data_IF_768635904951
#
_entry.id   IF_768635904951
#
_cell.length_a   1.000
_cell.length_b   1.000
_cell.length_c   1.000
_cell.angle_alpha   90.00
_cell.angle_beta   90.00
_cell.angle_gamma   90.00
#
_symmetry.space_group_name_H-M   'P 1'
#
loop_
_entity.id
_entity.type
_entity.pdbx_description
1 polymer ?
#
# COMPACT_ATOMS: atom_id res chain seq x y z
N UNK A 1 -3.51 -6.20 -1.77
CA UNK A 1 -3.87 -4.82 -2.82
C UNK A 1 -2.81 -4.56 -4.00
N UNK A 2 -2.28 -4.47 -3.83
CA UNK A 2 -1.09 -3.89 -4.95
C UNK A 2 -0.63 -5.28 -6.00
N UNK A 3 -0.59 -6.56 -5.04
CA UNK A 3 -0.27 -8.18 -5.28
C UNK A 3 -1.46 -8.63 -6.22
N UNK A 4 -2.81 -8.19 -5.78
CA UNK A 4 -4.29 -8.63 -6.54
C UNK A 4 -4.32 -7.73 -8.16
N UNK A 5 -3.55 -6.40 -8.15
CA UNK A 5 -3.62 -6.17 -9.48
C UNK A 5 -2.37 -6.82 -10.51
N UNK A 6 -1.21 -7.06 -9.84
CA UNK A 6 0.08 -7.54 -10.33
C UNK A 6 -0.75 -9.08 -10.92
N UNK A 7 -1.18 -9.80 -9.89
CA UNK A 7 -1.75 -11.32 -10.23
C UNK A 7 -2.73 -11.10 -11.14
N UNK A 8 -3.83 -10.60 -11.59
CA UNK A 8 -4.95 -10.28 -12.55
C UNK A 8 -4.21 -10.32 -13.87
N UNK A 9 -3.71 -9.54 -14.22
CA UNK A 9 -3.20 -8.42 -15.57
C UNK A 9 -1.91 -8.96 -15.99
N UNK A 10 -0.67 -9.96 -15.27
CA UNK A 10 0.39 -9.65 -15.74
C UNK A 10 1.23 -8.79 -15.64
N UNK A 11 1.26 -7.66 -14.68
CA UNK A 11 1.79 -6.17 -15.04
C UNK A 11 2.13 -5.86 -13.51
N UNK A 12 3.39 -5.23 -14.15
CA UNK A 12 4.43 -4.68 -12.41
C UNK A 12 3.77 -3.14 -12.68
N UNK A 13 3.82 -2.89 -11.63
CA UNK A 13 3.17 -1.53 -10.90
C UNK A 13 4.66 -0.94 -11.27
N UNK A 14 4.57 0.64 -11.03
CA UNK A 14 5.44 1.13 -11.42
C UNK A 14 6.44 1.90 -9.94
N UNK A 15 7.71 1.31 -9.44
CA UNK A 15 8.24 1.50 -8.79
C UNK A 15 8.85 2.33 -7.86
N UNK A 16 8.95 3.17 -9.09
CA UNK A 16 9.00 5.05 -8.43
C UNK A 16 8.02 5.71 -7.94
N UNK A 17 6.80 5.72 -8.80
CA UNK A 17 5.37 5.85 -8.00
C UNK A 17 5.03 5.66 -6.86
N UNK A 18 4.91 4.05 -7.02
CA UNK A 18 4.67 3.41 -5.32
C UNK A 18 5.77 3.97 -4.14
N UNK A 19 7.21 4.12 -4.59
CA UNK A 19 8.00 4.44 -3.66
C UNK A 19 7.48 5.90 -3.47
N UNK A 20 7.19 6.82 -4.29
CA UNK A 20 6.56 7.91 -3.96
C UNK A 20 5.08 8.23 -3.06
N UNK A 21 4.31 7.56 -3.02
CA UNK A 21 2.86 6.92 -2.08
C UNK A 21 3.10 6.74 -1.09
N UNK A 22 4.32 5.81 -1.03
CA UNK A 22 4.41 5.11 0.32
C UNK A 22 5.39 6.05 1.16
N UNK A 23 6.41 6.97 0.77
CA UNK A 23 6.68 7.98 1.46
C UNK A 23 5.97 9.41 1.54
N UNK A 24 5.40 10.05 1.14
CA UNK A 24 4.18 10.28 1.02
C UNK A 24 3.37 10.26 2.52
N UNK A 25 2.74 8.99 2.29
CA UNK A 25 2.11 8.80 3.70
C UNK A 25 2.33 8.31 4.69
N UNK A 26 3.72 7.90 4.75
CA UNK A 26 4.54 7.49 5.70
C UNK A 26 4.38 9.70 6.22
N UNK A 27 5.34 10.16 5.85
CA UNK A 27 5.45 11.63 5.82
C UNK A 27 4.08 12.25 6.88
N UNK A 28 3.38 12.51 5.62
CA UNK A 28 2.18 12.92 6.22
C UNK A 28 0.93 12.11 7.21
N UNK A 29 0.85 11.08 7.44
CA UNK A 29 0.51 10.15 8.49
C UNK A 29 1.35 10.85 9.93
N UNK A 30 2.45 11.02 9.85
CA UNK A 30 3.15 11.24 11.12
C UNK A 30 3.06 12.87 10.96
N UNK A 31 2.90 13.52 9.98
CA UNK A 31 2.22 14.92 10.42
C UNK A 31 1.16 15.29 10.89
N UNK A 32 0.37 14.33 10.29
CA UNK A 32 -1.39 14.63 10.96
C UNK A 32 -1.40 14.36 12.06
N UNK A 33 -0.98 13.50 12.88
CA UNK A 33 -1.17 11.97 14.05
C UNK A 33 -0.06 13.28 15.06
N UNK A 34 1.06 14.02 14.61
CA UNK A 34 2.47 14.01 16.02
C UNK A 34 1.43 15.76 16.51
N UNK A 35 0.65 16.65 15.77
CA UNK A 35 0.23 17.23 16.94
C UNK A 35 -0.71 17.19 17.67
N UNK A 36 -1.80 15.80 17.16
CA UNK A 36 -2.49 15.74 17.71
C UNK A 36 -2.20 15.07 19.60
N UNK A 37 -1.43 14.41 19.36
CA UNK A 37 -0.38 13.82 20.35
C UNK A 37 -0.08 15.01 21.57
N UNK A 38 0.41 16.36 21.22
CA UNK A 38 0.31 17.76 21.84
C UNK A 38 -0.68 18.34 22.01
N UNK A 39 -1.91 18.35 20.96
CA UNK A 39 -3.39 18.90 21.44
C UNK A 39 -3.97 17.97 22.85
N UNK A 40 -3.72 16.92 22.69
CA UNK A 40 -4.15 15.75 24.11
C UNK A 40 -3.37 16.10 25.14
N UNK A 41 -2.40 16.07 25.35
CA UNK A 41 -1.55 16.18 26.86
C UNK A 41 -1.91 17.92 27.13
N UNK A 42 -1.87 19.16 25.84
CA UNK A 42 -2.86 20.13 26.12
C UNK A 42 -4.21 20.29 26.72
N UNK A 43 -4.98 19.08 26.88
CA UNK A 43 -5.72 18.88 27.53
C UNK A 43 -7.10 18.77 26.61
N UNK A 44 -7.03 19.09 25.60
CA UNK A 44 -8.11 19.65 24.31
C UNK A 44 -9.32 18.14 24.35
N UNK A 45 -10.40 17.87 25.08
CA UNK A 45 -11.33 16.65 24.57
C UNK A 45 -11.55 16.41 23.36
N UNK A 46 -11.90 14.95 23.47
CA UNK A 46 -12.28 14.60 22.47
C UNK A 46 -13.48 15.16 21.93
N UNK A 47 -14.28 15.45 20.62
CA UNK A 47 -15.34 15.66 19.51
C UNK A 47 -15.83 17.22 20.19
N UNK A 48 -14.70 18.12 20.50
CA UNK A 48 -15.36 19.82 20.77
C UNK A 48 -15.11 19.85 19.15
N UNK A 49 -16.52 20.76 18.78
CA UNK A 49 -16.39 21.50 17.34
C UNK A 49 -15.80 22.92 17.70
N UNK A 50 -15.51 23.45 18.73
CA UNK A 50 -14.87 24.72 18.61
C UNK A 50 -13.59 24.91 19.70
N UNK A 51 -12.68 25.11 19.63
CA UNK A 51 -11.46 25.31 20.31
C UNK A 51 -11.02 26.62 20.45
N UNK A 52 -9.77 26.70 21.57
CA UNK A 52 -9.61 28.19 22.05
C UNK A 52 -8.33 28.60 21.10
N UNK A 53 -7.80 30.09 20.48
CA UNK A 53 -7.13 30.41 20.04
C UNK A 53 -6.26 30.21 19.91
N UNK A 54 -5.74 29.57 21.59
CA UNK A 54 -4.40 29.41 22.37
C UNK A 54 -4.03 27.56 20.89
N UNK A 55 -4.74 27.23 20.37
CA UNK A 55 -4.90 25.31 20.02
C UNK A 55 -4.71 25.68 18.02
N UNK A 56 -5.41 26.76 17.66
CA UNK A 56 -5.47 27.12 16.07
C UNK A 56 -4.27 26.41 15.97
N UNK A 57 -2.79 26.75 15.87
CA UNK A 57 -1.50 26.46 14.80
C UNK A 57 -1.35 25.02 15.06
N UNK A 58 -1.58 24.22 15.92
CA UNK A 58 -1.72 22.45 15.88
C UNK A 58 -2.28 22.22 15.33
N UNK A 59 -3.72 22.79 15.00
CA UNK A 59 -4.85 22.14 14.43
C UNK A 59 -5.32 22.49 13.11
N UNK A 60 -4.26 23.72 12.74
CA UNK A 60 -4.04 24.29 11.65
C UNK A 60 -2.85 23.21 10.64
N UNK A 61 -2.02 22.71 11.25
CA UNK A 61 -0.52 21.68 10.57
C UNK A 61 -1.43 20.50 10.70
N UNK A 62 -2.55 19.86 11.28
CA UNK A 62 -3.05 18.62 11.58
C UNK A 62 -3.94 18.42 10.12
N UNK A 63 -4.76 19.70 10.05
CA UNK A 63 -5.39 19.78 8.80
C UNK A 63 -5.00 20.14 7.62
N UNK A 64 -3.58 20.58 7.63
CA UNK A 64 -2.68 20.59 6.07
C UNK A 64 -2.18 19.25 6.15
N UNK A 65 -1.55 18.81 7.33
CA UNK A 65 -1.22 17.09 7.16
C UNK A 65 -2.54 16.19 6.19
N UNK A 66 -3.67 16.60 7.20
CA UNK A 66 -4.91 15.81 6.34
C UNK A 66 -4.91 15.84 5.13
N UNK A 67 -5.30 16.96 4.59
CA UNK A 67 -5.45 17.10 3.48
C UNK A 67 -3.88 16.75 2.39
N UNK A 68 -2.90 16.81 2.64
CA UNK A 68 -1.73 16.36 1.70
C UNK A 68 -1.79 14.61 1.82
N UNK A 69 -2.01 13.98 3.04
CA UNK A 69 -2.91 12.79 3.37
C UNK A 69 -3.57 12.19 2.36
N UNK A 70 -4.71 12.54 2.70
CA UNK A 70 -5.54 12.58 1.53
C UNK A 70 -5.91 12.38 0.13
N UNK A 71 -4.54 13.91 -0.51
CA UNK A 71 -4.23 13.91 -1.48
C UNK A 71 -2.72 12.46 -1.85
N UNK A 72 -2.63 12.02 -0.95
CA UNK A 72 -1.60 10.93 -1.25
C UNK A 72 -2.36 9.59 -1.41
N UNK A 73 -3.83 9.26 -0.92
CA UNK A 73 -4.50 8.61 -1.40
C UNK A 73 -5.16 8.22 -2.34
N UNK A 74 -5.39 9.20 -3.06
CA UNK A 74 -5.69 9.51 -4.39
C UNK A 74 -4.13 9.00 -5.24
N UNK A 75 -3.11 8.81 -5.12
CA UNK A 75 -2.40 8.59 -5.90
C UNK A 75 -2.34 7.28 -6.14
N UNK A 76 -3.29 6.19 -5.15
CA UNK A 76 -2.86 4.73 -5.30
C UNK A 76 -3.93 4.00 -6.39
N UNK A 77 -5.45 4.94 -6.41
CA UNK A 77 -5.85 4.33 -7.73
C UNK A 77 -5.67 4.71 -8.89
N UNK A 78 -4.77 5.89 -8.40
CA UNK A 78 -3.91 6.43 -10.01
C UNK A 78 -2.87 5.11 -10.53
N UNK A 79 -2.30 5.08 -9.71
CA UNK A 79 -1.17 3.66 -9.76
C UNK A 79 -1.25 2.55 -10.50
N UNK A 80 -2.84 2.10 -9.99
CA UNK A 80 -3.57 0.68 -10.01
C UNK A 80 -4.15 0.79 -11.63
N UNK A 81 -4.64 1.81 -12.15
CA UNK A 81 -4.95 2.69 -13.27
C UNK A 81 -4.03 2.48 -14.20
N UNK A 82 -2.74 3.28 -13.40
CA UNK A 82 -1.53 3.13 -14.79
C UNK A 82 -0.84 1.79 -14.95
N UNK A 83 -1.12 0.71 -14.13
CA UNK A 83 -0.58 -0.42 -14.03
C UNK A 83 -1.29 -1.14 -15.01
N UNK A 84 -2.62 -1.05 -14.93
CA UNK A 84 -4.06 -1.99 -15.66
C UNK A 84 -3.59 -1.33 -17.07
N UNK A 85 -3.12 -0.06 -17.32
CA UNK A 85 -3.56 0.35 -18.70
C UNK A 85 -2.14 0.55 -19.84
N UNK A 86 -0.68 0.60 -18.58
CA UNK A 86 0.58 0.49 -19.35
C UNK A 86 1.57 0.17 -18.33
N UNK A 87 1.01 -0.42 -17.62
CA UNK A 87 2.41 -1.70 -16.77
C UNK A 87 2.85 -2.62 -17.59
N UNK A 88 4.12 -2.68 -17.21
CA UNK A 88 5.49 -3.92 -18.30
C UNK A 88 4.51 -5.23 -17.88
N UNK A 89 4.57 -6.06 -19.04
CA UNK A 89 3.98 -7.67 -18.86
C UNK A 89 5.17 -7.90 -18.13
N UNK A 90 4.86 -8.82 -17.18
CA UNK A 90 6.01 -9.79 -16.21
C UNK A 90 5.89 -11.17 -17.03
N UNK A 91 6.98 -12.01 -17.27
CA UNK A 91 7.17 -12.69 -18.14
C UNK A 91 7.41 -14.00 -17.27
N UNK A 92 7.60 -13.10 -16.13
CA UNK A 92 7.34 -14.85 -15.04
C UNK A 92 6.46 -14.79 -14.39
N UNK A 93 6.43 -16.54 -13.55
CA UNK A 93 5.74 -16.73 -12.67
C UNK A 93 5.25 -15.69 -11.49
N UNK A 94 6.92 -15.34 -11.36
CA UNK A 94 6.67 -14.52 -10.08
C UNK A 94 7.50 -13.00 -10.42
N UNK A 95 6.41 -12.14 -9.74
CA UNK A 95 7.03 -10.67 -10.26
C UNK A 95 7.94 -10.53 -9.06
N UNK A 96 7.94 -11.14 -8.26
CA UNK A 96 9.45 -10.80 -7.32
C UNK A 96 10.50 -11.63 -7.11
N UNK A 97 11.34 -10.97 -7.09
CA UNK A 97 13.24 -11.97 -6.58
C UNK A 97 13.30 -12.55 -5.47
N UNK A 98 13.02 -13.77 -4.83
CA UNK A 98 12.89 -14.40 -3.84
C UNK A 98 11.42 -14.41 -3.25
N UNK A 99 10.41 -14.54 -4.45
CA UNK A 99 8.85 -15.12 -3.90
C UNK A 99 8.79 -16.35 -3.70
N UNK A 100 8.48 -16.79 -2.30
CA UNK A 100 8.89 -18.21 -2.03
C UNK A 100 7.11 -18.55 -1.37
N UNK A 101 6.58 -19.52 -1.55
CA UNK A 101 5.11 -19.75 -1.37
C UNK A 101 4.70 -20.82 -2.53
N UNK A 102 3.52 -21.40 -2.58
CA UNK A 102 2.91 -22.06 -3.82
C UNK A 102 1.90 -21.30 -4.38
N UNK A 103 2.02 -19.76 -4.07
CA UNK A 103 1.08 -19.07 -5.08
C UNK A 103 2.18 -18.72 -6.04
N UNK A 104 3.54 -18.92 -5.82
CA UNK A 104 4.24 -18.21 -6.65
C UNK A 104 4.92 -18.51 -7.87
N UNK A 105 4.23 -20.19 -8.07
CA UNK A 105 4.52 -21.43 -8.73
C UNK A 105 3.48 -21.37 -10.23
N UNK A 106 2.49 -21.12 -9.39
CA UNK A 106 0.71 -20.73 -10.43
C UNK A 106 1.40 -19.83 -11.46
N UNK A 107 1.02 -20.01 -12.53
CA UNK A 107 0.73 -18.91 -13.74
C UNK A 107 0.02 -17.88 -13.17
N UNK A 108 0.52 -16.33 -13.50
CA UNK A 108 -0.41 -15.50 -13.25
C UNK A 108 -1.09 -15.18 -14.50
N UNK A 109 -2.26 -14.86 -14.96
CA UNK A 109 -3.44 -14.76 -13.92
C UNK A 109 -3.59 -16.15 -13.47
N UNK A 110 -4.24 -16.00 -12.17
CA UNK A 110 -4.47 -17.28 -11.90
C UNK A 110 -5.82 -18.39 -11.97
N UNK A 111 -5.09 -20.06 -12.49
CA UNK A 111 -6.33 -20.25 -13.13
C UNK A 111 -7.30 -20.82 -12.25
N UNK A 112 -8.66 -21.51 -12.71
CA UNK A 112 -10.00 -21.45 -12.01
C UNK A 112 -9.42 -22.26 -11.14
N UNK A 113 -9.10 -23.62 -11.42
CA UNK A 113 -8.42 -24.46 -10.57
C UNK A 113 -6.76 -24.71 -10.06
N UNK A 114 -6.39 -23.98 -8.98
CA UNK A 114 -5.11 -23.79 -8.58
C UNK A 114 -3.98 -25.15 -8.90
N UNK A 115 -4.44 -26.32 -8.48
CA UNK A 115 -4.14 -27.31 -8.59
C UNK A 115 -5.12 -28.36 -8.46
N UNK A 116 -4.80 -29.42 -10.07
CA UNK A 116 -5.99 -30.14 -10.12
C UNK A 116 -4.65 -32.00 -9.51
N UNK A 117 -3.47 -32.05 -9.11
CA UNK A 117 -3.02 -32.71 -8.31
C UNK A 117 -1.91 -32.07 -6.93
N UNK A 118 -1.97 -32.83 -6.62
CA UNK A 118 -1.28 -32.09 -5.33
C UNK A 118 0.35 -31.93 -5.56
N UNK A 119 1.14 -30.67 -5.49
CA UNK A 119 2.21 -30.31 -5.84
C UNK A 119 3.49 -31.18 -5.52
N UNK A 120 4.36 -31.49 -6.24
CA UNK A 120 5.21 -32.77 -6.06
C UNK A 120 6.35 -32.22 -4.64
N UNK A 121 7.27 -32.77 -3.99
CA UNK A 121 7.62 -32.85 -2.96
C UNK A 121 8.88 -31.13 -2.92
N UNK A 122 9.66 -31.33 -4.95
CA UNK A 122 10.36 -30.75 -4.94
C UNK A 122 9.83 -29.26 -4.65
N UNK A 123 8.63 -28.88 -5.53
CA UNK A 123 8.02 -27.48 -5.45
C UNK A 123 7.74 -27.39 -3.87
N UNK A 124 7.43 -28.15 -3.04
CA UNK A 124 7.07 -28.03 -1.44
C UNK A 124 8.70 -27.55 -0.62
N UNK A 125 9.28 -28.18 -1.47
CA UNK A 125 10.40 -27.94 -1.47
C UNK A 125 11.37 -26.35 -1.40
N UNK A 126 10.72 -26.31 -2.59
CA UNK A 126 11.00 -24.48 -2.74
C UNK A 126 9.90 -23.44 -2.43
N UNK A 127 8.86 -23.73 -1.98
CA UNK A 127 7.62 -23.02 -0.71
C UNK A 127 8.34 -22.73 0.86
N UNK A 128 8.69 -23.79 0.96
CA UNK A 128 9.01 -24.21 1.88
C UNK A 128 10.64 -23.38 2.49
N UNK A 129 11.50 -22.86 1.29
CA UNK A 129 12.49 -22.43 2.00
C UNK A 129 12.54 -20.83 2.86
N UNK A 130 12.18 -20.74 3.62
CA UNK A 130 12.15 -19.35 4.44
C UNK A 130 13.66 -19.09 4.79
#
# INVERSE_FOLDING_TARGET
DLLLAAEVERRMYDMRLAKWHFWLSVIFVNVLFFPMHFLGLAGMPRRIADYAPQFTDWNMVASIGGFVFGASQLLLPYIVWKCVRSGKPVEANSPWDGAHGLEWELPSPAPYHSWEFPPTEAVLAHADKH
#
